data_IF_633080303960
#
_entry.id   IF_633080303960
#
_cell.length_a   1.000
_cell.length_b   1.000
_cell.length_c   1.000
_cell.angle_alpha   90.00
_cell.angle_beta   90.00
_cell.angle_gamma   90.00
#
_symmetry.space_group_name_H-M   'P 1'
#
loop_
_entity.id
_entity.type
_entity.pdbx_description
1 polymer ?
#
# COMPACT_ATOMS: atom_id res chain seq x y z
N UNK A 1 -19.18 -53.14 -30.22
CA UNK A 1 -20.18 -51.59 -30.01
C UNK A 1 -19.23 -51.16 -29.19
N UNK A 2 -18.44 -50.05 -29.59
CA UNK A 2 -17.66 -48.63 -29.12
C UNK A 2 -18.46 -47.93 -28.73
N UNK A 3 -18.41 -47.46 -27.39
CA UNK A 3 -19.17 -46.57 -26.78
C UNK A 3 -18.64 -45.42 -26.75
N UNK A 4 -18.82 -44.07 -27.49
CA UNK A 4 -18.12 -43.52 -27.88
C UNK A 4 -19.11 -42.20 -26.35
N UNK A 5 -18.05 -41.86 -25.53
CA UNK A 5 -18.17 -40.98 -24.55
C UNK A 5 -17.48 -39.35 -25.15
N UNK A 6 -18.70 -38.58 -25.03
CA UNK A 6 -18.54 -37.56 -25.93
C UNK A 6 -17.74 -36.67 -24.28
N UNK A 7 -16.63 -36.12 -24.97
CA UNK A 7 -15.39 -35.15 -24.26
C UNK A 7 -16.48 -34.08 -23.66
N UNK A 8 -16.85 -33.53 -22.64
CA UNK A 8 -17.12 -32.85 -22.63
C UNK A 8 -16.32 -31.28 -22.12
N UNK A 9 -16.32 -30.34 -23.06
CA UNK A 9 -15.20 -29.39 -23.27
C UNK A 9 -15.25 -28.37 -22.08
N UNK A 10 -15.09 -28.05 -21.20
CA UNK A 10 -15.32 -27.20 -20.34
C UNK A 10 -14.67 -25.96 -20.48
N UNK A 11 -15.63 -24.99 -21.49
CA UNK A 11 -15.08 -23.82 -21.61
C UNK A 11 -15.00 -22.90 -20.08
N UNK A 12 -13.60 -22.85 -19.73
CA UNK A 12 -13.34 -21.71 -18.38
C UNK A 12 -13.98 -20.05 -19.15
N UNK A 13 -14.88 -20.01 -18.53
CA UNK A 13 -14.62 -18.34 -19.31
C UNK A 13 -14.19 -17.47 -18.39
N UNK A 14 -13.45 -16.47 -19.26
CA UNK A 14 -12.53 -15.69 -18.02
C UNK A 14 -13.30 -14.57 -16.97
N UNK A 15 -12.49 -14.91 -16.08
CA UNK A 15 -13.20 -13.93 -14.66
C UNK A 15 -12.44 -12.60 -15.06
N UNK A 16 -13.54 -12.03 -15.18
CA UNK A 16 -13.81 -10.47 -15.67
C UNK A 16 -13.24 -9.50 -14.47
N UNK A 17 -11.97 -8.84 -14.33
CA UNK A 17 -11.61 -8.78 -12.54
C UNK A 17 -12.06 -6.92 -13.18
N UNK A 18 -12.92 -6.33 -12.26
CA UNK A 18 -13.60 -5.30 -11.44
C UNK A 18 -12.05 -3.52 -11.61
N UNK A 19 -12.88 -3.08 -10.97
CA UNK A 19 -12.07 -1.61 -11.08
C UNK A 19 -12.87 -1.04 -9.28
N UNK A 20 -12.30 -0.17 -8.15
CA UNK A 20 -12.33 0.33 -7.58
C UNK A 20 -11.54 1.74 -7.62
N UNK A 21 -13.21 2.67 -7.27
CA UNK A 21 -12.75 3.81 -7.28
C UNK A 21 -12.58 4.86 -6.18
N UNK A 22 -11.57 5.05 -5.60
CA UNK A 22 -11.82 5.86 -4.18
C UNK A 22 -11.62 7.17 -4.09
N UNK A 23 -12.35 7.92 -3.56
CA UNK A 23 -12.26 9.32 -3.14
C UNK A 23 -11.55 9.25 -1.46
N UNK A 24 -11.12 10.51 -1.48
CA UNK A 24 -10.47 10.57 0.19
C UNK A 24 -10.54 12.17 0.14
N UNK A 25 -11.20 12.72 1.12
CA UNK A 25 -11.56 14.01 1.43
C UNK A 25 -11.62 14.24 3.16
N UNK A 26 -11.20 15.53 3.52
CA UNK A 26 -11.38 15.92 4.84
C UNK A 26 -12.97 16.28 5.06
N UNK A 27 -13.58 16.58 6.08
CA UNK A 27 -15.11 16.66 6.45
C UNK A 27 -15.17 18.20 6.00
N UNK A 28 -14.15 18.66 5.31
CA UNK A 28 -14.65 20.15 4.61
C UNK A 28 -14.76 19.84 3.15
N UNK A 29 -14.48 18.86 2.69
CA UNK A 29 -14.34 18.58 0.95
C UNK A 29 -12.70 18.63 0.85
N UNK A 30 -11.68 19.04 1.44
CA UNK A 30 -10.64 19.28 0.86
C UNK A 30 -9.56 17.70 0.50
N UNK A 31 -9.51 17.51 -0.58
CA UNK A 31 -8.92 16.37 -1.17
C UNK A 31 -7.91 15.84 0.09
N UNK A 32 -7.31 14.95 0.30
CA UNK A 32 -6.65 13.76 0.92
C UNK A 32 -5.47 13.35 0.10
N UNK A 33 -4.29 13.90 -0.01
CA UNK A 33 -3.06 13.42 -1.35
C UNK A 33 -1.82 12.20 -0.16
N UNK A 34 -1.65 11.31 -0.91
CA UNK A 34 -0.65 10.43 0.12
C UNK A 34 -1.13 9.30 0.78
N UNK A 35 -2.62 9.29 0.86
CA UNK A 35 -3.09 8.48 1.64
C UNK A 35 -3.46 6.74 1.05
N UNK A 36 -2.57 6.16 1.47
CA UNK A 36 -2.74 4.19 1.38
C UNK A 36 -4.28 4.04 1.25
N UNK A 37 -4.67 3.62 -0.04
CA UNK A 37 -5.87 3.14 0.09
C UNK A 37 -5.89 1.33 -0.53
N UNK A 38 -6.19 0.50 0.55
CA UNK A 38 -6.05 -0.88 0.09
C UNK A 38 -7.67 -1.86 0.14
N UNK A 39 -7.68 -2.81 -0.62
CA UNK A 39 -8.83 -4.08 -0.54
C UNK A 39 -8.40 -5.07 -0.06
N UNK A 40 -9.38 -5.75 0.77
CA UNK A 40 -8.34 -6.97 1.50
C UNK A 40 -10.19 -7.67 1.51
N UNK A 41 -9.23 -8.99 0.69
CA UNK A 41 -10.58 -10.00 0.44
C UNK A 41 -11.18 -10.26 1.55
N UNK A 42 -12.24 -10.93 1.40
CA UNK A 42 -13.09 -11.31 2.81
C UNK A 42 -12.67 -12.94 2.39
N UNK A 43 -12.18 -13.70 3.84
CA UNK A 43 -12.45 -15.04 3.19
C UNK A 43 -11.35 -16.18 2.65
N UNK A 44 -9.75 -15.12 2.10
CA UNK A 44 -8.90 -15.50 1.56
C UNK A 44 -8.01 -14.72 1.82
N UNK A 45 -6.83 -15.58 1.63
CA UNK A 45 -5.71 -15.21 1.59
C UNK A 45 -4.79 -15.16 0.46
N UNK A 46 -4.26 -13.79 0.22
CA UNK A 46 -3.67 -13.62 -1.37
C UNK A 46 -2.07 -14.35 -0.76
N UNK A 47 -1.61 -14.89 -2.17
CA UNK A 47 0.27 -15.05 -2.15
C UNK A 47 1.07 -13.63 -1.67
N UNK A 48 2.52 -14.14 -1.00
CA UNK A 48 3.04 -13.17 -0.60
C UNK A 48 3.44 -12.31 -1.74
N UNK A 49 4.32 -10.53 -1.91
CA UNK A 49 4.72 -10.56 -3.19
C UNK A 49 6.26 -11.18 -3.25
N UNK A 50 6.59 -11.02 -4.27
CA UNK A 50 8.27 -11.39 -4.28
C UNK A 50 8.86 -10.54 -5.16
N UNK A 51 8.33 -9.13 -4.50
CA UNK A 51 8.64 -7.52 -5.59
C UNK A 51 9.51 -6.83 -4.57
N UNK A 52 10.37 -5.74 -5.52
CA UNK A 52 11.33 -5.13 -5.06
C UNK A 52 10.95 -3.43 -5.06
N UNK A 53 10.88 -3.01 -4.05
CA UNK A 53 10.81 -1.44 -3.74
C UNK A 53 11.36 -0.35 -3.79
N UNK A 54 11.74 1.04 -3.67
CA UNK A 54 12.52 1.82 -3.32
C UNK A 54 12.63 3.12 -2.46
N UNK A 55 12.60 3.00 -1.05
CA UNK A 55 12.78 4.31 -0.92
C UNK A 55 14.12 5.02 -0.51
N UNK A 56 13.84 6.52 -1.59
CA UNK A 56 15.68 7.18 -1.84
C UNK A 56 15.79 7.53 -0.04
N UNK A 57 16.74 8.61 -0.59
CA UNK A 57 17.02 9.48 0.35
C UNK A 57 17.78 10.72 -0.41
N UNK A 58 17.01 11.65 -0.26
CA UNK A 58 17.82 12.90 -1.03
C UNK A 58 16.87 14.88 -0.52
N UNK A 59 18.25 15.22 -0.53
CA UNK A 59 17.60 16.49 0.08
C UNK A 59 17.13 16.21 1.41
N UNK A 60 18.13 15.32 2.04
CA UNK A 60 17.51 15.07 3.37
C UNK A 60 15.95 14.59 3.65
N UNK A 61 15.63 14.14 2.79
CA UNK A 61 14.25 13.80 2.94
C UNK A 61 14.03 12.16 2.67
N UNK A 62 13.28 11.18 3.28
CA UNK A 62 12.89 9.88 2.59
C UNK A 62 11.57 10.07 0.82
N UNK A 63 12.17 9.65 -0.01
CA UNK A 63 11.46 9.73 -1.28
C UNK A 63 10.66 8.16 -1.62
N UNK A 64 9.89 8.08 -1.80
CA UNK A 64 8.63 8.88 -1.16
C UNK A 64 8.34 9.26 0.14
N UNK A 65 7.39 9.64 0.69
CA UNK A 65 7.17 10.12 1.76
C UNK A 65 6.76 8.81 2.73
N UNK A 66 5.73 8.73 1.73
CA UNK A 66 4.67 7.20 2.31
C UNK A 66 4.62 6.59 0.72
N UNK A 67 5.33 5.36 1.55
CA UNK A 67 5.43 4.18 0.25
C UNK A 67 4.62 3.17 0.55
N UNK A 68 3.51 2.88 0.02
CA UNK A 68 2.80 1.72 0.09
C UNK A 68 3.24 0.20 -0.48
N UNK A 69 3.53 -0.76 0.23
CA UNK A 69 3.95 -2.08 -0.50
C UNK A 69 2.98 -3.24 0.25
N UNK A 70 2.72 -4.18 -0.61
CA UNK A 70 2.32 -5.86 -0.33
C UNK A 70 3.23 -6.45 0.78
N UNK A 71 2.49 -7.25 1.59
CA UNK A 71 3.81 -8.03 2.52
C UNK A 71 4.22 -8.80 1.48
N UNK A 72 6.07 -9.56 2.01
CA UNK A 72 7.23 -10.06 1.17
C UNK A 72 8.01 -8.86 0.04
N UNK A 73 7.60 -7.91 -0.07
CA UNK A 73 8.12 -6.86 -0.82
C UNK A 73 9.60 -6.22 0.31
N UNK A 74 10.40 -6.87 -0.75
CA UNK A 74 12.02 -6.17 -0.69
C UNK A 74 12.59 -4.65 -0.67
N UNK A 75 12.46 -3.61 0.14
CA UNK A 75 12.64 -2.85 0.11
C UNK A 75 14.26 -2.67 0.43
N UNK A 76 14.88 -1.51 -0.87
CA UNK A 76 15.96 -1.10 -1.18
C UNK A 76 15.83 0.55 -0.63
N UNK A 77 17.35 1.00 0.37
CA UNK A 77 17.34 2.28 0.89
C UNK A 77 18.30 2.94 0.19
N UNK A 78 18.30 3.06 -1.07
CA UNK A 78 19.75 4.08 -1.55
C UNK A 78 19.89 5.33 -0.99
N UNK A 79 21.12 5.98 -0.70
CA UNK A 79 21.21 7.23 -0.22
C UNK A 79 21.82 8.45 -1.24
N UNK A 80 21.39 8.79 -2.40
CA UNK A 80 21.56 9.96 -3.18
C UNK A 80 22.41 11.41 -2.38
N UNK A 81 21.86 11.38 -1.28
CA UNK A 81 22.90 12.18 -1.13
C UNK A 81 24.17 12.61 -1.07
N UNK A 82 24.89 13.70 -0.84
CA UNK A 82 26.25 14.00 -0.76
C UNK A 82 26.78 13.45 0.83
N UNK A 83 25.57 13.74 1.91
CA UNK A 83 25.96 13.21 3.00
C UNK A 83 25.46 11.85 3.59
N UNK A 84 26.24 11.39 4.80
CA UNK A 84 25.64 10.15 5.19
C UNK A 84 24.24 10.01 5.70
N UNK A 85 23.64 9.36 6.01
CA UNK A 85 22.28 9.11 6.35
C UNK A 85 22.12 7.33 7.45
N UNK A 86 21.23 7.86 8.14
CA UNK A 86 20.89 6.72 8.85
C UNK A 86 19.56 6.38 8.72
N UNK A 87 18.85 4.87 8.39
CA UNK A 87 17.55 5.00 8.56
C UNK A 87 17.24 3.57 9.70
N UNK A 88 16.35 4.00 10.46
CA UNK A 88 15.79 2.59 11.28
C UNK A 88 14.11 3.25 11.95
N UNK A 89 13.95 1.92 12.44
CA UNK A 89 12.56 2.23 12.42
C UNK A 89 12.00 1.03 13.60
N UNK A 90 11.37 1.28 14.99
CA UNK A 90 10.80 0.85 16.18
C UNK A 90 9.19 0.63 15.69
N UNK A 91 8.64 0.14 15.19
CA UNK A 91 7.51 -0.06 14.38
C UNK A 91 7.31 -1.44 14.42
N UNK A 92 6.10 -2.01 15.23
CA UNK A 92 5.87 -3.64 15.72
C UNK A 92 5.84 -4.06 14.28
N UNK A 93 5.58 -3.60 13.24
CA UNK A 93 5.24 -4.92 12.27
C UNK A 93 6.93 -4.79 11.66
N UNK A 94 7.91 -3.83 11.96
CA UNK A 94 9.45 -3.81 11.12
C UNK A 94 10.02 -2.96 12.21
N UNK A 95 10.73 -4.08 12.83
CA UNK A 95 11.78 -2.84 13.69
C UNK A 95 13.41 -3.22 13.20
N UNK A 96 13.89 -1.93 12.65
CA UNK A 96 15.13 -2.25 12.20
C UNK A 96 15.94 -1.23 12.37
N UNK A 97 17.30 -1.23 11.44
CA UNK A 97 18.42 0.12 11.81
C UNK A 97 19.28 -0.50 10.60
N UNK A 98 19.72 0.66 9.93
CA UNK A 98 20.61 0.58 8.76
C UNK A 98 21.24 1.67 9.46
N UNK A 99 23.06 1.43 9.46
CA UNK A 99 24.01 2.73 10.38
C UNK A 99 23.89 3.51 9.22
N UNK A 100 24.79 4.50 9.63
CA UNK A 100 25.39 5.54 8.86
C UNK A 100 26.11 5.35 7.88
N UNK A 101 25.43 5.28 6.74
CA UNK A 101 25.84 4.94 5.10
C UNK A 101 25.84 6.23 3.95
N UNK A 102 26.41 5.86 3.11
CA UNK A 102 26.57 6.79 1.81
C UNK A 102 26.09 5.72 0.86
N UNK A 103 25.60 6.19 -0.44
CA UNK A 103 25.24 4.97 -1.36
C UNK A 103 24.02 4.14 -1.08
N UNK A 104 24.01 2.95 -1.40
CA UNK A 104 23.56 1.87 -1.38
C UNK A 104 23.75 0.46 -0.53
N UNK A 105 23.70 0.35 0.53
CA UNK A 105 23.35 -1.21 1.30
C UNK A 105 23.32 -2.16 0.27
N UNK A 106 24.28 -3.02 0.42
CA UNK A 106 23.95 -4.61 -0.47
C UNK A 106 22.86 -5.31 -0.30
N UNK A 107 21.89 -5.27 1.44
CA UNK A 107 21.33 -6.13 1.19
C UNK A 107 19.60 -5.15 1.56
N UNK A 108 18.69 -5.45 1.02
CA UNK A 108 17.27 -5.03 0.96
C UNK A 108 16.61 -5.48 2.34
N UNK A 109 15.58 -4.65 3.03
CA UNK A 109 14.86 -5.06 4.28
C UNK A 109 13.67 -5.87 3.67
N UNK A 110 13.19 -7.15 3.82
CA UNK A 110 12.14 -7.83 3.51
C UNK A 110 11.18 -6.83 4.43
N UNK A 111 9.73 -6.92 4.66
CA UNK A 111 8.99 -6.41 4.86
C UNK A 111 7.57 -7.44 4.97
N UNK A 112 7.75 -8.21 5.79
CA UNK A 112 7.26 -9.97 5.84
C UNK A 112 5.77 -9.72 6.80
N UNK A 113 5.27 -8.42 7.59
CA UNK A 113 4.73 -8.26 8.22
C UNK A 113 3.59 -7.12 7.91
N UNK A 114 2.15 -6.94 7.95
CA UNK A 114 1.61 -6.13 7.49
C UNK A 114 1.61 -4.75 8.51
N UNK A 115 1.22 -3.97 8.52
CA UNK A 115 1.30 -2.63 9.12
C UNK A 115 1.89 -1.41 8.80
N UNK A 116 2.19 -0.54 9.76
CA UNK A 116 2.74 1.08 9.52
C UNK A 116 4.11 0.93 10.06
N UNK A 117 5.29 1.30 9.20
CA UNK A 117 6.54 1.22 9.41
C UNK A 117 7.19 2.71 9.69
N UNK A 118 7.10 3.54 10.50
CA UNK A 118 7.60 4.35 10.91
C UNK A 118 9.05 5.15 10.49
N UNK A 119 10.01 5.42 9.83
CA UNK A 119 11.00 5.26 9.16
C UNK A 119 11.67 6.68 10.07
N UNK A 120 12.60 6.68 10.39
CA UNK A 120 13.63 8.00 11.13
C UNK A 120 14.49 8.18 10.31
N UNK A 121 15.62 9.31 10.94
CA UNK A 121 16.92 9.35 10.30
C UNK A 121 17.66 10.14 12.02
N UNK A 122 18.67 9.57 12.25
CA UNK A 122 19.29 10.19 13.97
C UNK A 122 20.16 11.45 13.68
N UNK A 123 20.08 12.00 12.38
CA UNK A 123 21.04 12.79 12.27
C UNK A 123 20.06 14.30 11.91
N UNK A 124 19.28 13.97 11.15
CA UNK A 124 18.44 15.03 11.18
C UNK A 124 16.50 14.71 11.29
N UNK A 125 16.34 15.02 12.24
CA UNK A 125 14.96 15.06 13.18
C UNK A 125 13.60 15.14 12.27
N UNK A 126 13.98 16.19 11.35
CA UNK A 126 12.88 15.88 9.88
C UNK A 126 12.68 15.23 9.35
N UNK A 127 13.55 14.75 9.46
CA UNK A 127 13.71 13.12 8.37
C UNK A 127 13.02 12.08 8.53
N UNK A 128 11.48 11.97 7.80
CA UNK A 128 10.56 10.55 8.89
C UNK A 128 9.83 10.05 7.70
N UNK A 129 9.73 9.53 7.25
CA UNK A 129 8.56 8.55 5.98
C UNK A 129 7.67 7.79 7.08
N UNK A 130 7.22 7.07 5.60
CA UNK A 130 6.06 5.60 6.10
C UNK A 130 6.48 4.59 5.41
N UNK A 131 6.13 3.30 5.99
CA UNK A 131 6.12 2.17 4.84
C UNK A 131 4.82 2.01 5.11
N UNK A 132 3.61 1.65 3.99
CA UNK A 132 2.37 1.11 4.31
C UNK A 132 2.79 -0.28 3.89
N UNK A 133 2.48 -1.40 4.90
CA UNK A 133 2.70 -2.80 4.57
C UNK A 133 1.34 -3.36 4.49
N UNK A 134 1.01 -3.78 3.63
CA UNK A 134 -0.66 -4.56 3.20
C UNK A 134 -0.81 -5.92 2.97
N UNK A 135 -1.53 -6.46 3.37
CA UNK A 135 -1.80 -8.51 2.57
C UNK A 135 -2.77 -8.25 1.58
N UNK A 136 -2.72 -7.39 0.69
CA UNK A 136 -3.07 -7.64 -0.36
C UNK A 136 -2.36 -6.66 -1.78
N UNK A 137 -2.44 -7.24 -2.92
CA UNK A 137 -1.79 -6.66 -4.32
C UNK A 137 -2.81 -5.57 -4.54
N UNK A 138 -4.02 -5.05 -4.17
CA UNK A 138 -4.78 -4.35 -4.66
C UNK A 138 -4.96 -2.97 -3.66
N UNK A 139 -3.74 -2.16 -3.50
CA UNK A 139 -3.83 -0.83 -2.78
C UNK A 139 -3.26 0.17 -4.20
N UNK A 140 -3.23 1.30 -3.84
CA UNK A 140 -2.66 2.73 -4.55
C UNK A 140 -2.98 3.47 -3.43
N UNK A 141 -2.03 4.70 -4.05
CA UNK A 141 -1.74 5.61 -3.30
C UNK A 141 -3.09 7.24 -3.71
N UNK A 142 -3.18 7.48 -2.91
CA UNK A 142 -4.39 8.98 -3.46
C UNK A 142 -3.49 9.75 -4.60
N UNK A 143 -3.61 10.38 -5.30
CA UNK A 143 -2.72 11.39 -6.14
C UNK A 143 -3.43 12.76 -5.67
N UNK A 144 -3.18 13.91 -6.34
CA UNK A 144 -3.22 15.51 -5.51
C UNK A 144 -4.19 15.53 -5.63
N UNK A 145 -5.44 15.15 -6.36
CA UNK A 145 -6.98 15.40 -6.78
C UNK A 145 -7.30 14.39 -5.64
N UNK A 146 -7.19 13.40 -4.78
CA UNK A 146 -7.69 12.55 -3.47
C UNK A 146 -8.35 11.44 -3.53
N UNK A 147 -7.92 10.98 -5.44
CA UNK A 147 -8.29 9.91 -5.98
C UNK A 147 -7.37 8.78 -5.64
N UNK A 148 -7.83 7.35 -5.52
CA UNK A 148 -6.97 5.75 -5.97
C UNK A 148 -8.11 4.75 -6.66
N UNK A 149 -7.27 4.51 -7.90
CA UNK A 149 -8.31 3.34 -8.00
C UNK A 149 -7.25 2.38 -8.16
N UNK A 150 -8.16 1.44 -7.73
CA UNK A 150 -7.43 -0.06 -7.65
C UNK A 150 -8.17 -0.96 -8.96
N UNK A 151 -7.02 -1.65 -9.33
CA UNK A 151 -7.14 -2.21 -10.99
C UNK A 151 -7.43 -3.90 -10.49
N UNK A 152 -8.16 -4.18 -11.69
CA UNK A 152 -7.79 -6.16 -12.00
C UNK A 152 -8.11 -6.34 -10.70
N UNK A 153 -8.92 -6.05 -10.15
CA UNK A 153 -9.75 -6.60 -8.40
C UNK A 153 -10.20 -7.99 -8.89
N UNK A 154 -9.94 -8.94 -8.57
CA UNK A 154 -11.11 -9.77 -8.77
C UNK A 154 -12.74 -10.31 -8.31
N UNK A 155 -13.20 -10.82 -8.97
CA UNK A 155 -14.76 -10.96 -8.18
C UNK A 155 -14.72 -11.49 -6.61
N UNK A 156 -15.42 -11.05 -6.04
CA UNK A 156 -15.63 -11.50 -4.58
C UNK A 156 -16.09 -9.95 -3.24
N UNK A 157 -15.92 -10.45 -2.44
CA UNK A 157 -16.18 -9.11 -1.48
C UNK A 157 -14.93 -9.40 -0.43
N UNK A 158 -14.51 -7.09 -0.42
CA UNK A 158 -13.63 -6.88 -0.09
C UNK A 158 -14.45 -5.80 0.73
N UNK A 159 -13.61 -5.56 1.94
CA UNK A 159 -13.46 -4.68 2.96
C UNK A 159 -11.87 -3.74 2.38
N UNK A 160 -12.14 -2.66 2.10
CA UNK A 160 -11.78 -0.93 1.82
C UNK A 160 -11.32 -0.73 2.99
N UNK A 161 -9.89 0.15 3.04
CA UNK A 161 -9.44 0.89 4.45
C UNK A 161 -8.49 1.82 3.78
N UNK A 162 -8.39 2.89 3.87
CA UNK A 162 -7.67 4.25 3.88
C UNK A 162 -6.97 4.40 5.16
N UNK A 163 -5.28 4.39 5.00
CA UNK A 163 -4.41 4.69 5.95
C UNK A 163 -3.64 6.45 5.27
N UNK A 164 -3.48 7.43 6.60
CA UNK A 164 -2.58 8.75 6.17
C UNK A 164 -1.34 9.24 7.00
N UNK A 165 -0.26 9.38 7.24
CA UNK A 165 0.09 10.15 8.01
C UNK A 165 -0.10 10.79 9.38
N UNK A 166 -1.34 11.95 8.58
CA UNK A 166 -1.87 12.88 9.84
C UNK A 166 -3.32 12.28 10.31
N UNK A 167 -3.58 11.00 10.00
CA UNK A 167 -4.48 10.77 10.36
C UNK A 167 -4.75 10.64 11.86
N UNK A 168 -6.30 11.12 12.29
CA UNK A 168 -6.10 10.96 13.95
C UNK A 168 -6.97 9.74 14.16
N UNK A 169 -8.33 9.37 13.59
CA UNK A 169 -8.57 8.12 13.99
C UNK A 169 -8.85 7.06 12.26
N UNK A 170 -8.50 6.06 12.29
CA UNK A 170 -8.88 5.31 11.02
C UNK A 170 -10.82 5.55 10.69
N UNK A 171 -10.79 5.65 9.65
CA UNK A 171 -12.33 5.97 8.99
C UNK A 171 -12.80 4.67 9.17
N UNK A 172 -13.80 4.28 9.30
CA UNK A 172 -14.97 3.21 8.97
C UNK A 172 -14.06 2.25 7.34
N UNK A 173 -13.70 1.17 8.13
CA UNK A 173 -14.28 0.36 6.58
C UNK A 173 -14.88 0.16 5.68
N UNK A 174 -15.44 0.45 4.17
CA UNK A 174 -16.15 0.48 3.75
C UNK A 174 -16.37 -1.47 3.25
N UNK A 175 -17.71 -2.00 3.51
CA UNK A 175 -17.92 -3.28 3.01
C UNK A 175 -17.85 -3.41 1.56
N UNK A 176 -17.39 -4.14 0.28
CA UNK A 176 -17.87 -4.05 -1.27
C UNK A 176 -17.75 -5.52 -1.53
N UNK A 177 -18.51 -5.31 -3.01
CA UNK A 177 -18.66 -6.76 -3.80
C UNK A 177 -18.41 -6.33 -5.09
N UNK A 178 -17.50 -6.65 -5.39
CA UNK A 178 -16.78 -7.01 -7.11
C UNK A 178 -17.15 -7.91 -7.82
N UNK A 179 -18.46 -8.27 -8.80
CA UNK A 179 -19.21 -9.25 -9.43
C UNK A 179 -18.52 -9.74 -10.74
N UNK A 180 -17.85 -8.66 -11.49
CA UNK A 180 -17.30 -8.87 -12.98
C UNK A 180 -16.50 -7.37 -12.67
N UNK A 181 -16.31 -7.04 -14.61
CA UNK A 181 -15.75 -5.70 -14.59
C UNK A 181 -16.59 -4.33 -14.55
N UNK A 182 -17.33 -4.36 -13.15
CA UNK A 182 -17.94 -3.49 -12.92
C UNK A 182 -17.04 -2.45 -12.19
N UNK A 183 -17.80 -1.21 -11.74
CA UNK A 183 -16.75 0.11 -11.48
C UNK A 183 -17.79 0.18 -10.03
N UNK A 184 -16.87 0.02 -8.97
CA UNK A 184 -17.22 0.68 -7.54
C UNK A 184 -16.60 1.75 -7.08
N UNK A 185 -17.83 2.89 -6.47
CA UNK A 185 -17.19 3.69 -6.07
C UNK A 185 -17.01 4.00 -4.57
N UNK A 186 -15.87 4.24 -3.76
CA UNK A 186 -15.98 4.37 -2.28
C UNK A 186 -15.79 5.87 -2.02
N UNK A 187 -16.01 6.38 -1.06
CA UNK A 187 -15.75 7.67 -0.28
C UNK A 187 -15.18 7.74 0.99
N UNK A 188 -13.87 8.06 1.33
CA UNK A 188 -13.58 8.40 3.23
C UNK A 188 -13.93 9.56 3.49
N UNK A 189 -14.53 9.83 4.28
CA UNK A 189 -13.91 11.27 5.45
C UNK A 189 -13.10 11.29 6.29
N UNK A 190 -11.78 11.92 6.30
CA UNK A 190 -11.03 11.88 7.27
C UNK A 190 -10.79 12.91 8.12
N UNK A 191 -10.33 12.79 9.42
CA UNK A 191 -9.89 13.77 10.16
C UNK A 191 -8.65 14.03 10.57
N UNK A 192 -8.31 14.91 10.05
CA UNK A 192 -6.51 15.11 10.07
C UNK A 192 -6.36 15.68 11.98
N UNK A 193 -5.46 15.22 12.75
CA UNK A 193 -4.73 16.15 13.80
C UNK A 193 -4.76 17.64 13.17
N UNK A 194 -5.48 18.53 14.11
CA UNK A 194 -5.40 19.90 13.40
C UNK A 194 -4.33 20.32 13.51
N UNK A 195 -3.61 21.15 13.38
CA UNK A 195 -2.47 22.44 13.63
C UNK A 195 -3.16 23.15 14.59
N UNK A 196 -3.18 23.01 15.76
CA UNK A 196 -3.06 24.39 16.71
C UNK A 196 -2.50 25.15 16.81
#
# INVERSE_FOLDING_TARGET
MRSLVPLMLLLATPLVAGTIEVRVHDPRGSVVRDAVVYAVPEGRTLPLARKTAVMDQKNRMFIPHVLAVQTGTSVRFPNSDDIRHHVYSFSPAKPFQLPLYKGTPAKPVLFDKAGVVTLGCNIHDQMSAFIVVVDTPFFERTGGDGHATLRDVDPGRYVVHVWYPEMRDEPPPSAITIGGSERVDVSFVTHTHGHS
#
